data_IF_082392629689
#
_entry.id   IF_082392629689
#
_cell.length_a   1.000
_cell.length_b   1.000
_cell.length_c   1.000
_cell.angle_alpha   90.00
_cell.angle_beta   90.00
_cell.angle_gamma   90.00
#
_symmetry.space_group_name_H-M   'P 1'
#
loop_
_entity.id
_entity.type
_entity.pdbx_description
1 polymer ?
#
# COMPACT_ATOMS: atom_id res chain seq x y z
N UNK A 1 8.34 46.96 -15.95
CA UNK A 1 7.49 46.13 -14.11
C UNK A 1 6.79 45.26 -14.83
N UNK A 2 6.46 43.87 -13.93
CA UNK A 2 6.03 42.72 -13.87
C UNK A 2 4.30 42.56 -14.25
N UNK A 3 3.73 42.52 -14.91
CA UNK A 3 2.26 42.49 -14.62
C UNK A 3 1.81 41.02 -15.04
N UNK A 4 1.04 40.31 -13.45
CA UNK A 4 0.81 39.14 -13.45
C UNK A 4 -0.99 38.93 -13.55
N UNK A 5 -1.89 38.82 -14.54
CA UNK A 5 -2.90 39.22 -15.18
C UNK A 5 -3.25 37.83 -15.49
N UNK A 6 -4.81 37.31 -15.04
CA UNK A 6 -5.60 35.59 -16.03
C UNK A 6 -5.48 36.32 -16.96
N UNK A 7 -6.25 37.36 -17.31
CA UNK A 7 -6.79 37.61 -18.40
C UNK A 7 -5.71 38.30 -19.25
N UNK A 8 -5.88 38.53 -20.91
CA UNK A 8 -4.59 39.29 -21.72
C UNK A 8 -4.49 40.40 -21.22
N UNK A 9 -3.44 41.25 -20.95
CA UNK A 9 -3.60 42.97 -20.75
C UNK A 9 -2.93 43.45 -22.12
N UNK A 10 -3.88 44.57 -22.60
CA UNK A 10 -3.51 45.37 -23.91
C UNK A 10 -2.51 46.81 -23.43
N UNK A 11 -2.39 47.16 -22.28
CA UNK A 11 -1.87 48.40 -22.01
C UNK A 11 -1.08 48.31 -20.39
N UNK A 12 -0.26 49.14 -20.21
CA UNK A 12 0.30 48.96 -18.93
C UNK A 12 -0.45 49.80 -17.77
N UNK A 13 -1.40 48.79 -16.76
CA UNK A 13 -2.26 49.81 -15.81
C UNK A 13 -1.64 50.69 -15.09
N UNK A 14 -0.47 51.05 -15.22
CA UNK A 14 -0.07 52.31 -14.07
C UNK A 14 0.51 53.58 -15.24
N UNK A 15 0.79 52.96 -16.37
CA UNK A 15 1.20 54.06 -17.38
C UNK A 15 0.89 54.03 -19.07
N UNK A 16 -0.37 53.09 -18.65
CA UNK A 16 -1.16 52.87 -20.06
C UNK A 16 0.00 53.05 -21.37
N UNK A 17 1.34 52.31 -21.54
CA UNK A 17 2.00 51.99 -22.47
C UNK A 17 1.61 50.19 -22.68
N UNK A 18 2.22 50.94 -23.91
CA UNK A 18 2.51 49.35 -24.66
C UNK A 18 2.87 48.07 -24.22
N UNK A 19 2.34 46.96 -23.90
CA UNK A 19 2.98 45.66 -22.87
C UNK A 19 2.89 44.46 -23.78
N UNK A 20 4.23 43.61 -23.59
CA UNK A 20 4.72 42.69 -24.13
C UNK A 20 4.55 41.46 -23.22
N UNK A 21 4.13 40.34 -23.89
CA UNK A 21 3.71 39.28 -22.73
C UNK A 21 4.96 38.84 -22.77
N UNK A 22 5.59 38.05 -21.40
CA UNK A 22 6.84 37.80 -21.14
C UNK A 22 7.02 36.27 -21.89
N UNK A 23 8.40 35.83 -22.62
CA UNK A 23 8.43 34.80 -23.77
C UNK A 23 8.57 33.21 -22.45
N UNK A 24 8.59 33.49 -21.43
CA UNK A 24 9.79 32.74 -20.35
C UNK A 24 8.20 31.65 -19.61
N UNK A 25 8.54 30.75 -19.40
CA UNK A 25 7.62 29.65 -18.55
C UNK A 25 7.94 29.51 -17.27
N UNK A 26 7.31 28.78 -16.71
CA UNK A 26 7.44 28.81 -15.27
C UNK A 26 8.00 27.15 -15.25
N UNK A 27 9.31 26.21 -14.51
CA UNK A 27 9.72 25.30 -14.27
C UNK A 27 8.49 24.34 -14.09
N UNK A 28 8.83 23.37 -14.27
CA UNK A 28 7.59 22.36 -13.77
C UNK A 28 7.48 21.67 -12.17
N UNK A 29 9.15 21.98 -11.48
CA UNK A 29 9.14 21.85 -10.36
C UNK A 29 8.17 23.20 -9.39
N UNK A 30 8.14 24.09 -10.18
CA UNK A 30 7.48 25.56 -9.81
C UNK A 30 5.60 24.88 -9.39
N UNK A 31 5.26 24.36 -10.98
CA UNK A 31 3.58 23.93 -10.57
C UNK A 31 3.75 22.73 -9.40
N UNK A 32 4.53 21.74 -9.85
CA UNK A 32 4.29 20.23 -8.59
C UNK A 32 4.74 20.60 -7.25
N UNK A 33 5.43 22.27 -6.71
CA UNK A 33 5.46 22.33 -5.74
C UNK A 33 4.19 22.73 -5.01
N UNK A 34 3.19 23.21 -6.03
CA UNK A 34 1.95 23.54 -5.73
C UNK A 34 1.00 22.77 -4.86
N UNK A 35 1.50 21.32 -5.27
CA UNK A 35 0.46 20.12 -5.27
C UNK A 35 -0.24 19.75 -3.84
N UNK A 36 0.46 20.41 -2.92
CA UNK A 36 -0.63 19.59 -1.41
C UNK A 36 -1.83 20.37 -1.26
N UNK A 37 -1.69 21.78 -1.72
CA UNK A 37 -3.20 22.44 -2.08
C UNK A 37 -4.01 22.72 -2.73
N UNK A 38 -3.38 23.13 -4.41
CA UNK A 38 -3.08 23.48 -5.48
C UNK A 38 -4.78 22.55 -6.13
N UNK A 39 -4.24 20.90 -5.89
CA UNK A 39 -5.34 20.07 -5.87
C UNK A 39 -6.44 20.06 -5.35
N UNK A 40 -6.98 20.45 -3.91
CA UNK A 40 -8.03 20.97 -3.78
C UNK A 40 -8.93 22.17 -3.90
N UNK A 41 -8.48 22.82 -4.90
CA UNK A 41 -9.18 24.23 -5.16
C UNK A 41 -8.84 25.54 -4.60
N UNK A 42 -7.46 25.39 -4.60
CA UNK A 42 -6.76 26.87 -4.19
C UNK A 42 -6.38 27.58 -5.38
N UNK A 43 -6.30 28.67 -5.69
CA UNK A 43 -6.25 29.76 -4.27
C UNK A 43 -7.39 29.71 -3.80
N UNK A 44 -8.78 29.61 -3.93
CA UNK A 44 -10.12 29.40 -3.33
C UNK A 44 -9.76 28.88 -1.71
N UNK A 45 -10.75 29.36 -1.12
CA UNK A 45 -11.03 28.66 -0.25
C UNK A 45 -12.23 27.81 -0.05
N UNK A 46 -11.93 26.43 -0.02
CA UNK A 46 -12.50 25.69 -0.78
C UNK A 46 -13.00 24.29 0.33
N UNK A 47 -13.98 23.94 0.67
CA UNK A 47 -14.36 22.95 2.21
C UNK A 47 -13.30 21.66 1.72
N UNK A 48 -12.55 21.31 0.71
CA UNK A 48 -12.01 20.32 0.43
C UNK A 48 -10.25 20.32 0.84
N UNK A 49 -10.39 21.83 0.93
CA UNK A 49 -8.82 22.14 1.35
C UNK A 49 -8.68 22.56 2.75
N UNK A 50 -9.64 23.10 3.27
CA UNK A 50 -10.19 22.92 4.66
C UNK A 50 -10.46 21.63 5.65
N UNK A 51 -10.56 20.47 4.69
CA UNK A 51 -10.54 19.04 5.63
C UNK A 51 -9.55 18.43 4.95
N UNK A 52 -8.99 18.78 4.00
CA UNK A 52 -7.94 17.50 4.18
C UNK A 52 -6.09 17.91 4.07
N UNK A 53 -6.47 19.53 3.86
CA UNK A 53 -4.85 20.29 4.68
C UNK A 53 -5.24 20.59 6.09
N UNK A 54 -3.09 19.95 6.07
CA UNK A 54 -2.30 19.70 5.87
C UNK A 54 -2.21 18.19 5.41
N UNK A 55 -1.77 17.45 4.68
CA UNK A 55 -2.08 15.98 4.03
C UNK A 55 -1.42 14.96 5.72
N UNK A 56 -1.84 13.81 5.69
CA UNK A 56 -0.88 13.00 6.58
C UNK A 56 0.33 12.56 6.44
N UNK A 57 0.42 11.56 4.81
CA UNK A 57 1.44 11.30 4.54
C UNK A 57 1.78 11.71 3.07
N UNK A 58 3.04 11.70 2.85
CA UNK A 58 3.99 12.08 0.96
C UNK A 58 4.10 10.99 1.32
N UNK A 59 4.53 9.90 0.30
CA UNK A 59 5.10 8.73 -0.13
C UNK A 59 5.65 9.15 -1.60
N UNK A 60 6.97 9.18 -1.88
CA UNK A 60 7.47 8.85 -2.85
C UNK A 60 9.18 8.32 -2.90
N UNK A 61 9.67 8.35 -3.77
CA UNK A 61 11.28 8.12 -4.21
C UNK A 61 12.23 9.22 -3.78
N UNK A 62 13.62 8.54 -3.11
CA UNK A 62 14.36 9.62 -2.71
C UNK A 62 15.02 10.43 -3.72
N UNK A 63 14.82 10.22 -4.73
CA UNK A 63 15.48 10.44 -6.28
C UNK A 63 14.65 12.35 -6.83
N UNK A 64 13.80 12.41 -6.29
CA UNK A 64 13.02 13.82 -6.00
C UNK A 64 12.79 14.46 -5.04
N UNK A 65 13.72 14.05 -3.73
CA UNK A 65 13.43 14.71 -2.34
C UNK A 65 13.69 16.34 -2.76
N UNK A 66 14.46 16.91 -3.10
CA UNK A 66 15.12 18.07 -3.63
C UNK A 66 13.97 19.15 -4.38
N UNK A 67 13.33 18.20 -5.42
CA UNK A 67 13.22 19.00 -6.74
C UNK A 67 11.52 19.16 -6.43
N UNK A 68 11.14 18.00 -5.53
CA UNK A 68 9.81 17.72 -5.00
C UNK A 68 9.31 18.27 -3.73
N UNK A 69 9.93 16.93 -2.48
CA UNK A 69 9.58 17.26 -1.40
C UNK A 69 9.55 18.48 -0.74
N UNK A 70 10.86 19.34 -1.05
CA UNK A 70 11.19 20.16 -0.74
C UNK A 70 10.48 21.55 -1.03
N UNK A 71 10.19 21.53 -2.34
CA UNK A 71 9.69 22.60 -2.89
C UNK A 71 8.13 22.66 -2.35
N UNK A 72 7.42 22.12 -2.10
CA UNK A 72 6.08 21.41 -1.87
C UNK A 72 6.43 22.15 -0.20
N UNK A 73 7.29 21.45 0.60
CA UNK A 73 7.40 22.39 2.07
C UNK A 73 7.72 24.06 1.80
N UNK A 74 8.70 24.32 0.55
CA UNK A 74 8.52 26.01 0.38
C UNK A 74 7.69 26.81 0.12
N UNK A 75 6.76 26.42 -0.72
CA UNK A 75 5.53 27.53 -1.42
C UNK A 75 4.59 26.65 -0.21
N UNK A 76 4.33 25.59 0.63
CA UNK A 76 3.09 25.68 1.48
C UNK A 76 3.63 26.62 2.58
N UNK A 77 4.74 26.83 3.14
CA UNK A 77 5.17 27.84 4.41
C UNK A 77 5.18 29.51 3.56
N UNK A 78 5.26 29.31 2.19
CA UNK A 78 4.91 30.48 1.88
C UNK A 78 3.82 31.32 1.65
N UNK A 79 2.83 30.22 0.71
CA UNK A 79 1.57 30.54 0.58
C UNK A 79 0.23 30.34 1.65
N UNK A 80 0.56 29.23 2.42
CA UNK A 80 -0.33 28.37 3.44
C UNK A 80 -0.14 29.20 4.81
N UNK A 81 1.35 29.28 5.08
CA UNK A 81 2.67 29.52 6.11
C UNK A 81 2.10 28.03 7.14
N UNK A 82 1.83 26.82 7.12
CA UNK A 82 1.61 25.45 7.48
C UNK A 82 2.56 24.63 7.21
N UNK A 83 2.94 23.31 7.50
CA UNK A 83 3.86 22.31 6.45
C UNK A 83 3.10 21.65 5.81
N UNK A 84 2.94 20.71 4.51
CA UNK A 84 1.90 20.52 3.92
C UNK A 84 1.87 18.98 4.23
N UNK A 85 2.28 18.60 5.25
CA UNK A 85 2.64 17.00 5.17
C UNK A 85 2.97 16.64 6.64
N UNK A 86 2.10 15.71 7.65
CA UNK A 86 3.12 15.31 8.62
C UNK A 86 4.00 14.56 8.59
N UNK A 87 3.97 13.60 7.61
CA UNK A 87 4.70 12.48 7.49
C UNK A 87 5.32 12.67 6.03
N UNK A 88 6.29 12.26 5.92
CA UNK A 88 7.56 11.70 4.36
C UNK A 88 7.63 10.53 4.37
N UNK A 89 7.06 9.79 3.90
CA UNK A 89 7.95 8.41 4.00
C UNK A 89 8.44 8.32 2.19
N UNK A 90 9.53 7.98 2.79
CA UNK A 90 10.66 7.66 1.39
C UNK A 90 11.10 5.95 1.00
N UNK A 91 10.54 5.66 0.10
CA UNK A 91 10.77 4.55 -0.43
C UNK A 91 12.12 4.46 -1.05
N UNK A 92 13.44 3.15 -1.79
CA UNK A 92 13.97 3.34 -2.30
C UNK A 92 13.84 3.20 -4.17
N UNK A 93 14.44 2.76 -4.58
CA UNK A 93 13.67 3.06 -6.40
C UNK A 93 13.80 1.62 -6.61
N UNK A 94 13.14 0.87 -7.51
CA UNK A 94 13.28 -0.52 -8.48
C UNK A 94 14.28 -0.66 -9.17
N UNK A 95 15.21 -1.34 -8.97
CA UNK A 95 16.31 -1.64 -9.87
C UNK A 95 16.14 -2.70 -10.93
N UNK A 96 17.04 -3.08 -11.75
CA UNK A 96 17.02 -4.21 -12.51
C UNK A 96 17.54 -5.37 -12.06
N UNK A 97 17.55 -6.55 -12.38
CA UNK A 97 17.85 -7.69 -11.92
C UNK A 97 19.87 -7.52 -11.38
N UNK A 98 20.66 -6.68 -12.04
CA UNK A 98 22.30 -6.10 -12.24
C UNK A 98 22.01 -4.95 -11.14
N UNK A 99 20.94 -4.51 -10.48
CA UNK A 99 20.85 -3.78 -9.74
C UNK A 99 21.24 -1.87 -10.22
N UNK A 100 20.79 -2.01 -11.87
CA UNK A 100 20.93 -0.61 -12.46
C UNK A 100 19.46 0.26 -12.29
N UNK A 101 19.80 1.40 -12.65
CA UNK A 101 18.59 2.01 -12.59
C UNK A 101 17.55 1.66 -13.79
N UNK A 102 16.38 1.80 -13.52
CA UNK A 102 15.57 1.37 -14.90
C UNK A 102 15.45 2.22 -15.56
N UNK A 103 15.42 2.38 -16.79
CA UNK A 103 15.59 3.70 -17.66
C UNK A 103 15.33 3.59 -19.19
N UNK A 104 14.26 4.17 -19.82
CA UNK A 104 14.37 3.93 -21.15
C UNK A 104 15.43 3.83 -21.95
N UNK A 105 16.46 4.37 -21.82
CA UNK A 105 18.14 4.29 -22.40
C UNK A 105 18.36 3.29 -22.35
N UNK A 106 18.39 2.63 -21.26
CA UNK A 106 18.85 1.47 -21.61
C UNK A 106 18.24 -0.16 -21.41
N UNK A 107 16.78 0.59 -22.34
CA UNK A 107 16.36 -0.52 -22.64
C UNK A 107 15.31 -1.95 -21.59
N UNK A 108 15.75 -1.68 -19.74
CA UNK A 108 15.85 -2.41 -18.73
C UNK A 108 14.62 -2.15 -17.98
N UNK A 109 13.43 -1.49 -18.81
CA UNK A 109 12.46 -1.11 -17.95
C UNK A 109 11.91 -2.12 -17.99
N UNK A 110 11.12 -2.45 -17.12
CA UNK A 110 9.66 -3.64 -17.01
C UNK A 110 8.42 -2.74 -16.92
N UNK A 111 7.64 -2.89 -17.96
CA UNK A 111 6.61 -2.92 -17.64
C UNK A 111 5.11 -3.16 -16.98
N UNK A 112 4.84 -2.78 -15.90
CA UNK A 112 4.35 -2.98 -14.83
C UNK A 112 2.84 -4.02 -15.69
N UNK A 113 2.40 -3.25 -16.25
CA UNK A 113 0.99 -4.40 -16.96
C UNK A 113 1.62 -5.53 -17.55
N UNK A 114 2.20 -5.40 -18.02
CA UNK A 114 2.78 -7.13 -18.86
C UNK A 114 2.93 -8.22 -18.15
N UNK A 115 3.72 -7.55 -16.57
CA UNK A 115 4.09 -8.54 -15.50
C UNK A 115 2.57 -9.23 -14.77
N UNK A 116 1.57 -7.78 -14.87
CA UNK A 116 0.24 -8.15 -14.08
C UNK A 116 -0.47 -8.96 -15.25
N UNK A 117 -0.50 -8.94 -15.90
CA UNK A 117 -0.96 -9.71 -17.48
C UNK A 117 -0.86 -11.07 -17.11
N UNK A 118 0.21 -11.10 -16.90
CA UNK A 118 1.14 -12.73 -16.85
C UNK A 118 1.07 -13.34 -15.22
N UNK A 119 1.21 -12.56 -14.53
CA UNK A 119 0.96 -12.69 -13.23
C UNK A 119 0.24 -12.79 -12.34
N UNK A 120 -0.75 -11.52 -12.67
CA UNK A 120 -1.74 -10.82 -11.40
C UNK A 120 -1.07 -9.54 -11.05
N UNK A 121 -1.99 -8.89 -10.78
CA UNK A 121 -1.76 -7.34 -9.45
C UNK A 121 -1.28 -8.08 -8.56
N UNK A 122 -1.83 -8.61 -7.44
CA UNK A 122 -1.65 -9.06 -6.50
C UNK A 122 -0.60 -9.51 -5.82
N UNK A 123 -0.01 -10.53 -7.17
CA UNK A 123 1.77 -11.22 -6.96
C UNK A 123 2.81 -9.58 -7.38
N UNK A 124 2.33 -8.94 -8.34
CA UNK A 124 3.06 -7.72 -8.55
C UNK A 124 3.23 -6.77 -7.04
N UNK A 125 2.15 -6.79 -6.87
CA UNK A 125 2.10 -5.70 -5.48
C UNK A 125 2.81 -6.32 -4.25
N UNK A 126 2.71 -7.40 -3.55
CA UNK A 126 3.31 -8.53 -2.66
C UNK A 126 4.77 -8.36 -2.99
N UNK A 127 4.91 -8.04 -4.05
CA UNK A 127 6.29 -8.45 -4.81
C UNK A 127 7.31 -7.01 -4.28
N UNK A 128 6.78 -5.87 -4.51
CA UNK A 128 6.76 -4.78 -4.32
C UNK A 128 7.10 -4.04 -2.69
N UNK A 129 6.19 -4.81 -2.18
CA UNK A 129 5.84 -4.48 -0.82
C UNK A 129 7.01 -5.23 0.01
N UNK A 130 7.12 -6.81 -0.23
CA UNK A 130 7.74 -7.63 0.73
C UNK A 130 9.32 -7.34 0.33
N UNK A 131 9.73 -7.55 1.74
CA UNK A 131 11.56 -7.80 1.58
C UNK A 131 12.05 -6.13 0.73
N UNK A 132 11.03 -5.29 1.72
CA UNK A 132 11.76 -3.83 1.33
C UNK A 132 11.63 -3.09 2.58
N UNK A 133 12.77 -2.55 3.01
CA UNK A 133 13.24 -1.33 4.38
C UNK A 133 13.04 -0.24 3.40
N UNK A 134 12.59 0.67 4.26
CA UNK A 134 11.96 2.06 3.38
C UNK A 134 13.64 2.88 3.70
N UNK A 135 13.84 3.50 2.22
CA UNK A 135 14.78 4.32 1.35
C UNK A 135 15.99 3.16 1.12
N UNK A 136 15.58 1.65 1.00
CA UNK A 136 16.24 0.84 0.40
C UNK A 136 16.32 0.75 -0.96
N UNK A 137 16.73 0.76 -2.13
CA UNK A 137 16.53 -0.07 -3.15
C UNK A 137 16.61 -1.52 -3.10
N UNK A 138 15.36 -1.78 -4.20
CA UNK A 138 15.12 -3.09 -4.70
C UNK A 138 15.33 -3.54 -5.71
N UNK A 139 16.26 -4.73 -5.95
CA UNK A 139 16.39 -5.05 -6.97
C UNK A 139 15.03 -6.16 -7.76
N UNK A 140 14.78 -6.20 -8.72
CA UNK A 140 13.67 -6.81 -9.64
C UNK A 140 14.16 -8.09 -10.07
N UNK A 141 13.33 -9.18 -9.38
CA UNK A 141 13.62 -10.47 -10.21
C UNK A 141 12.36 -11.39 -10.56
N UNK A 142 12.04 -11.98 -11.62
CA UNK A 142 10.76 -12.49 -11.78
C UNK A 142 10.25 -13.22 -11.24
N UNK A 143 11.43 -14.21 -10.80
CA UNK A 143 11.40 -15.53 -9.65
C UNK A 143 10.54 -14.96 -8.49
N UNK A 144 10.37 -14.02 -8.34
CA UNK A 144 9.74 -13.11 -6.69
C UNK A 144 8.80 -13.08 -7.07
N UNK A 145 8.30 -12.70 -8.31
CA UNK A 145 6.98 -12.30 -8.92
C UNK A 145 6.26 -14.00 -9.00
N UNK A 146 6.93 -14.68 -9.52
CA UNK A 146 5.99 -16.21 -9.37
C UNK A 146 5.83 -16.88 -8.41
N UNK A 147 7.20 -16.43 -6.99
CA UNK A 147 7.21 -17.36 -5.54
C UNK A 147 5.67 -16.35 -4.89
N UNK A 148 5.52 -15.31 -5.67
CA UNK A 148 4.25 -14.49 -4.59
C UNK A 148 2.91 -14.45 -5.46
N UNK A 149 2.58 -15.00 -6.57
CA UNK A 149 1.51 -15.79 -7.36
C UNK A 149 1.50 -16.75 -6.91
N UNK A 150 2.67 -17.69 -6.73
CA UNK A 150 2.39 -19.28 -5.81
C UNK A 150 1.88 -19.13 -4.40
N UNK A 151 2.01 -17.59 -3.55
CA UNK A 151 1.54 -17.46 -2.50
C UNK A 151 0.18 -17.38 -2.76
N UNK A 152 -0.25 -16.25 -3.68
CA UNK A 152 -2.06 -16.44 -3.87
C UNK A 152 -2.61 -17.23 -4.35
N UNK A 153 -2.04 -18.25 -4.93
CA UNK A 153 -2.64 -19.35 -5.15
C UNK A 153 -2.74 -20.15 -3.70
N UNK A 154 -1.94 -20.28 -2.57
CA UNK A 154 -2.17 -21.33 -1.56
C UNK A 154 -3.31 -20.54 -0.74
N UNK A 155 -3.17 -18.79 -0.77
CA UNK A 155 -4.37 -18.74 -0.03
C UNK A 155 -5.85 -18.51 -0.88
N UNK A 156 -5.91 -18.50 -2.14
CA UNK A 156 -7.11 -19.56 -3.15
C UNK A 156 -7.37 -20.93 -2.54
N UNK A 157 -6.04 -21.56 -2.67
CA UNK A 157 -6.77 -23.22 -2.40
C UNK A 157 -7.07 -23.31 -0.56
N UNK A 158 -6.15 -22.72 0.32
CA UNK A 158 -7.03 -22.33 1.43
C UNK A 158 -8.54 -21.84 1.58
N UNK A 159 -8.63 -21.04 1.01
CA UNK A 159 -10.21 -20.58 1.05
C UNK A 159 -11.07 -21.23 0.44
N UNK A 160 -10.51 -22.08 -0.90
CA UNK A 160 -11.31 -23.08 -1.34
C UNK A 160 -11.73 -24.34 -0.52
N UNK A 161 -10.91 -24.42 0.26
CA UNK A 161 -10.70 -25.78 1.36
C UNK A 161 -11.92 -25.30 2.60
N UNK A 162 -11.82 -23.94 2.91
CA UNK A 162 -12.75 -23.63 3.98
C UNK A 162 -13.86 -23.57 3.10
N UNK A 163 -14.11 -23.54 1.82
CA UNK A 163 -15.50 -23.01 1.61
C UNK A 163 -16.45 -24.40 0.75
N UNK A 164 -15.23 -25.36 0.91
CA UNK A 164 -16.10 -26.84 0.48
C UNK A 164 -16.34 -27.48 1.58
N UNK A 165 -16.00 -27.03 2.86
CA UNK A 165 -16.28 -27.50 4.63
C UNK A 165 -16.75 -27.11 5.02
N UNK A 166 -17.95 -25.94 4.62
CA UNK A 166 -18.40 -25.27 5.44
C UNK A 166 -20.37 -25.55 5.36
N UNK A 167 -20.55 -26.86 5.27
CA UNK A 167 -21.41 -27.37 4.50
C UNK A 167 -22.11 -27.95 5.87
N UNK A 168 -23.72 -27.57 5.66
CA UNK A 168 -24.05 -27.48 7.26
C UNK A 168 -23.58 -26.23 8.47
N UNK A 169 -23.06 -25.40 7.96
CA UNK A 169 -22.39 -24.49 8.54
C UNK A 169 -23.46 -23.40 9.46
N UNK A 170 -23.57 -23.60 10.53
CA UNK A 170 -24.70 -22.58 11.50
C UNK A 170 -23.58 -21.06 12.01
N UNK A 171 -23.66 -19.91 11.32
CA UNK A 171 -23.15 -18.36 11.62
C UNK A 171 -23.73 -18.36 13.41
N UNK A 172 -24.96 -18.51 13.42
CA UNK A 172 -25.16 -18.63 14.70
C UNK A 172 -24.49 -19.29 15.80
N UNK A 173 -24.01 -20.61 15.52
CA UNK A 173 -23.20 -21.00 16.77
C UNK A 173 -21.64 -20.47 16.93
N UNK A 174 -21.63 -20.53 18.40
CA UNK A 174 -20.33 -19.88 18.75
C UNK A 174 -19.70 -20.57 19.75
N UNK A 175 -18.41 -20.97 19.50
CA UNK A 175 -17.81 -22.10 20.76
C UNK A 175 -17.48 -21.20 21.92
N UNK A 176 -17.39 -22.45 22.92
CA UNK A 176 -17.42 -21.73 24.36
C UNK A 176 -15.98 -22.09 24.48
N UNK A 177 -15.20 -21.73 25.37
CA UNK A 177 -13.56 -22.20 25.84
C UNK A 177 -13.39 -23.40 25.67
N UNK A 178 -14.21 -24.34 26.59
CA UNK A 178 -14.40 -25.61 26.22
C UNK A 178 -14.81 -26.24 25.41
N UNK A 179 -14.99 -25.97 24.06
CA UNK A 179 -15.01 -26.49 22.87
C UNK A 179 -13.71 -26.18 21.71
N UNK A 180 -12.64 -25.82 22.95
CA UNK A 180 -11.43 -25.25 22.11
C UNK A 180 -10.49 -26.40 22.39
N UNK A 181 -10.51 -26.80 21.46
CA UNK A 181 -8.99 -28.29 21.72
C UNK A 181 -7.44 -27.29 22.02
N UNK A 182 -6.15 -27.69 22.49
CA UNK A 182 -5.12 -27.09 22.37
C UNK A 182 -4.58 -26.65 21.02
N UNK A 183 -5.29 -27.05 20.14
CA UNK A 183 -4.69 -26.52 18.30
C UNK A 183 -5.73 -25.41 17.85
N UNK A 184 -6.85 -25.54 18.29
CA UNK A 184 -7.88 -24.20 18.54
C UNK A 184 -7.08 -23.21 19.13
N UNK A 185 -6.81 -22.86 20.46
CA UNK A 185 -6.13 -21.97 21.18
C UNK A 185 -5.03 -22.01 20.84
N UNK A 186 -3.82 -22.69 20.28
CA UNK A 186 -2.74 -22.32 19.67
C UNK A 186 -3.23 -21.34 18.33
N UNK A 187 -3.84 -21.59 17.56
CA UNK A 187 -4.01 -20.55 16.10
C UNK A 187 -4.59 -19.54 16.79
N UNK A 188 -5.79 -19.49 17.55
CA UNK A 188 -6.39 -18.47 18.26
C UNK A 188 -5.04 -17.23 18.33
N UNK A 189 -3.88 -17.85 19.57
CA UNK A 189 -3.30 -16.98 20.04
C UNK A 189 -2.24 -16.54 18.17
N UNK A 190 -1.96 -17.29 17.96
CA UNK A 190 -0.83 -16.84 17.05
C UNK A 190 -1.92 -16.29 15.48
N UNK A 191 -3.09 -16.01 15.62
CA UNK A 191 -3.60 -14.97 14.85
C UNK A 191 -3.61 -13.50 15.80
N UNK A 192 -3.77 -13.66 16.92
CA UNK A 192 -3.47 -12.34 17.57
C UNK A 192 -2.51 -11.35 17.16
N UNK A 193 -0.99 -12.38 18.14
CA UNK A 193 -0.13 -12.28 18.10
C UNK A 193 0.20 -11.72 16.83
N UNK A 194 -0.36 -12.36 15.40
CA UNK A 194 0.50 -11.63 14.21
C UNK A 194 -0.40 -10.46 13.56
N UNK A 195 -1.93 -10.34 13.98
CA UNK A 195 -2.42 -9.06 14.24
C UNK A 195 -1.95 -8.10 14.77
N UNK A 196 -1.45 -8.50 15.84
CA UNK A 196 -0.75 -7.23 16.90
C UNK A 196 0.92 -7.18 16.47
N UNK A 197 1.16 -7.93 15.78
CA UNK A 197 2.59 -7.34 15.22
C UNK A 197 2.36 -6.43 13.45
N UNK A 198 1.19 -7.36 12.68
CA UNK A 198 1.21 -5.88 11.58
C UNK A 198 0.28 -4.88 12.10
N UNK A 199 -0.32 -4.43 12.93
CA UNK A 199 -0.63 -3.46 13.34
C UNK A 199 0.43 -2.52 13.43
N UNK A 200 1.33 -2.85 14.66
CA UNK A 200 2.52 -2.26 15.38
C UNK A 200 3.14 -1.91 13.72
N UNK A 201 3.61 -2.97 12.61
CA UNK A 201 4.75 -2.25 11.74
C UNK A 201 3.48 -1.72 10.61
N UNK A 202 2.73 -1.75 10.36
CA UNK A 202 1.88 -0.77 9.48
C UNK A 202 1.96 1.04 10.40
N UNK A 203 1.39 0.73 11.66
CA UNK A 203 1.94 2.24 12.46
C UNK A 203 3.25 2.75 12.33
N UNK A 204 4.13 1.77 11.94
CA UNK A 204 6.39 2.35 11.62
C UNK A 204 5.90 2.46 10.31
N UNK A 205 5.20 2.59 9.74
CA UNK A 205 5.53 2.21 8.46
C UNK A 205 6.18 1.10 7.47
N UNK A 206 6.58 -0.07 8.46
CA UNK A 206 7.07 -1.03 8.07
C UNK A 206 6.23 -2.48 7.29
N UNK A 207 6.14 -1.46 6.19
CA UNK A 207 5.37 -2.54 5.04
C UNK A 207 5.82 -3.95 4.67
N UNK A 208 7.02 -3.88 4.46
CA UNK A 208 7.74 -5.12 3.99
C UNK A 208 7.91 -6.23 5.43
N UNK A 209 7.50 -5.67 6.31
CA UNK A 209 7.57 -6.44 7.79
C UNK A 209 6.36 -6.98 8.01
N UNK A 210 4.97 -5.79 7.66
CA UNK A 210 4.28 -6.53 8.18
C UNK A 210 3.60 -7.35 6.77
N UNK A 211 3.81 -7.42 5.93
CA UNK A 211 3.73 -8.23 4.37
C UNK A 211 4.00 -9.79 5.02
N UNK A 212 5.54 -10.00 5.67
CA UNK A 212 6.18 -11.02 5.96
C UNK A 212 5.67 -11.69 7.04
N UNK A 213 4.74 -11.34 8.11
CA UNK A 213 3.99 -11.40 9.07
C UNK A 213 2.78 -11.86 8.80
N UNK A 214 2.28 -11.91 7.35
CA UNK A 214 1.25 -12.75 6.95
C UNK A 214 1.64 -13.48 5.91
N UNK A 215 2.93 -13.40 5.12
CA UNK A 215 3.10 -14.63 4.66
C UNK A 215 3.16 -15.58 5.71
N UNK A 216 4.00 -15.74 6.72
CA UNK A 216 4.17 -16.68 7.68
C UNK A 216 3.20 -17.09 8.26
N UNK A 217 2.26 -16.32 9.04
CA UNK A 217 0.97 -16.70 9.64
C UNK A 217 0.03 -17.51 8.51
N UNK A 218 0.02 -17.35 7.31
CA UNK A 218 -0.89 -17.77 6.22
C UNK A 218 -0.61 -19.24 5.80
N UNK A 219 0.73 -19.01 5.57
CA UNK A 219 2.02 -20.17 4.61
C UNK A 219 1.88 -20.77 5.74
N UNK A 220 3.15 -21.21 7.03
CA UNK A 220 3.88 -22.04 7.46
C UNK A 220 2.70 -21.88 9.14
N UNK A 221 1.99 -21.06 9.44
CA UNK A 221 1.09 -21.44 10.65
C UNK A 221 -0.28 -22.18 10.19
N UNK A 222 -1.31 -21.26 9.09
CA UNK A 222 -2.62 -21.71 9.22
C UNK A 222 -2.47 -22.72 8.04
N UNK A 223 -1.66 -23.02 7.09
CA UNK A 223 -1.79 -23.84 5.80
C UNK A 223 -1.37 -24.94 6.42
N UNK A 224 -0.07 -25.03 6.70
CA UNK A 224 0.78 -26.22 6.82
C UNK A 224 0.35 -26.88 8.53
N UNK A 225 0.18 -26.68 9.08
CA UNK A 225 -0.28 -26.65 10.25
C UNK A 225 -2.12 -27.06 10.86
N UNK A 226 -2.87 -26.10 11.50
CA UNK A 226 -3.88 -25.76 11.47
C UNK A 226 -4.69 -26.25 10.36
N UNK A 227 -4.88 -26.01 9.29
CA UNK A 227 -5.59 -26.78 7.97
C UNK A 227 -5.87 -28.34 8.31
N UNK A 228 -4.41 -29.05 8.57
CA UNK A 228 -4.22 -30.14 8.27
C UNK A 228 -4.12 -30.41 9.79
N UNK A 229 -4.52 -29.93 10.93
CA UNK A 229 -5.08 -30.27 11.76
C UNK A 229 -6.74 -30.20 11.84
N UNK A 230 -7.50 -29.75 11.14
CA UNK A 230 -8.77 -29.44 11.43
C UNK A 230 -9.40 -30.70 10.39
N UNK A 231 -8.76 -31.06 9.54
CA UNK A 231 -9.06 -32.34 8.73
C UNK A 231 -9.85 -33.67 9.08
N UNK A 232 -9.17 -34.43 10.38
CA UNK A 232 -9.85 -35.27 10.44
C UNK A 232 -11.35 -34.78 12.06
N UNK A 233 -11.34 -33.42 12.13
CA UNK A 233 -12.02 -32.97 12.67
C UNK A 233 -13.86 -32.63 11.72
N UNK A 234 -13.05 -32.24 11.17
CA UNK A 234 -14.22 -32.21 9.28
C UNK A 234 -15.15 -33.20 8.68
N UNK A 235 -14.07 -34.22 9.25
CA UNK A 235 -14.79 -35.19 8.20
C UNK A 235 -15.00 -36.19 9.27
N UNK A 236 -14.94 -36.34 10.36
CA UNK A 236 -15.70 -37.16 11.60
C UNK A 236 -16.70 -36.83 11.41
N UNK A 237 -18.13 -37.72 11.43
CA UNK A 237 -19.68 -37.71 11.84
C UNK A 237 -19.51 -38.37 13.40
N UNK A 238 -18.54 -38.56 14.17
CA UNK A 238 -18.78 -38.69 15.67
C UNK A 238 -19.18 -37.55 16.49
N UNK A 239 -18.58 -36.12 16.30
CA UNK A 239 -18.80 -35.29 16.90
C UNK A 239 -19.25 -34.07 16.08
N UNK A 240 -20.45 -33.88 16.26
CA UNK A 240 -20.76 -32.49 15.30
C UNK A 240 -20.52 -30.92 16.35
N UNK A 241 -20.57 -31.18 17.15
CA UNK A 241 -20.26 -29.97 18.04
C UNK A 241 -18.84 -29.41 17.83
N UNK A 242 -17.54 -30.32 17.77
CA UNK A 242 -16.21 -30.65 17.44
C UNK A 242 -16.25 -30.05 16.31
N UNK A 243 -17.01 -30.52 15.25
CA UNK A 243 -16.89 -30.25 13.38
C UNK A 243 -17.32 -28.87 13.57
N UNK A 244 -18.15 -28.27 14.28
CA UNK A 244 -18.86 -26.71 13.67
C UNK A 244 -17.76 -25.59 14.99
N UNK A 245 -17.18 -26.68 15.89
CA UNK A 245 -16.03 -25.33 16.20
C UNK A 245 -15.01 -25.20 15.39
N UNK A 246 -14.58 -26.24 14.17
CA UNK A 246 -13.52 -25.86 13.79
C UNK A 246 -14.13 -25.02 12.50
N UNK A 247 -15.23 -25.55 12.24
CA UNK A 247 -15.70 -24.61 10.99
C UNK A 247 -16.11 -23.12 11.26
N UNK A 248 -16.49 -22.94 12.67
CA UNK A 248 -16.35 -21.23 13.35
C UNK A 248 -15.13 -21.15 13.51
N UNK A 249 -14.13 -21.08 13.66
CA UNK A 249 -12.87 -21.00 13.41
C UNK A 249 -11.76 -20.70 12.33
N UNK A 250 -11.81 -21.88 11.18
CA UNK A 250 -11.69 -21.28 10.01
C UNK A 250 -12.46 -20.36 9.13
N UNK A 251 -13.49 -19.80 9.09
CA UNK A 251 -13.51 -18.77 9.31
C UNK A 251 -13.59 -17.27 9.57
N UNK A 252 -13.69 -17.71 10.78
CA UNK A 252 -13.29 -16.25 11.63
C UNK A 252 -11.79 -15.82 11.85
N UNK A 253 -10.47 -17.03 11.61
CA UNK A 253 -9.22 -17.00 11.14
C UNK A 253 -9.09 -16.76 9.64
#
# INVERSE_FOLDING_TARGET
>A
ETIVSREDITECPHCHGHVTQDPDVLDTWFSSGLWPFATMGWPKDTAELKQWYPTSVLVTGYDIIFFWVARMIFMALEFEHEIPFKHVFIHGLVRDSQGRKMSKSLGNGINPLDVIGEYGADALRFTLVTGNTPGNDMRFYMERVEANRNFANKIWNASKFVLMNLTNYDESFVPTEADLTLADKWIVEKYNETVASITANLDKFELGEAASSVYDFIWNTYCDWYIELAKPRLYSDANERDRRTVQYLLVTI
#
